data_IF_607898035527
#
_entry.id   IF_607898035527
#
_cell.length_a   1.000
_cell.length_b   1.000
_cell.length_c   1.000
_cell.angle_alpha   90.00
_cell.angle_beta   90.00
_cell.angle_gamma   90.00
#
_symmetry.space_group_name_H-M   'P 1'
#
loop_
_entity.id
_entity.type
_entity.pdbx_description
1 polymer ?
#
# COMPACT_ATOMS: atom_id res chain seq x y z
N UNK A 1 -14.48 -34.69 23.86
CA UNK A 1 -15.90 -33.44 23.78
C UNK A 1 -15.77 -32.17 23.07
N UNK A 2 -16.73 -32.22 21.83
CA UNK A 2 -16.55 -30.95 20.79
C UNK A 2 -17.51 -30.03 21.55
N UNK A 3 -16.90 -29.11 22.13
CA UNK A 3 -17.96 -27.26 22.52
C UNK A 3 -18.55 -27.65 21.16
N UNK A 4 -19.61 -27.42 21.42
CA UNK A 4 -20.27 -26.86 20.09
C UNK A 4 -20.49 -25.16 20.29
N UNK A 5 -20.41 -24.49 19.22
CA UNK A 5 -20.40 -23.23 19.04
C UNK A 5 -21.48 -22.81 18.48
N UNK A 6 -22.34 -22.47 19.23
CA UNK A 6 -23.90 -21.60 18.22
C UNK A 6 -23.62 -20.63 17.94
N UNK A 7 -24.54 -20.21 16.82
CA UNK A 7 -24.55 -19.23 16.46
C UNK A 7 -25.52 -18.26 16.53
N UNK A 8 -24.97 -16.74 17.33
CA UNK A 8 -25.53 -15.99 17.36
C UNK A 8 -24.96 -14.80 16.44
N UNK A 9 -25.64 -14.16 15.78
CA UNK A 9 -25.57 -13.20 14.84
C UNK A 9 -25.64 -11.56 15.25
N UNK A 10 -24.86 -10.63 14.91
CA UNK A 10 -25.02 -8.98 16.19
C UNK A 10 -24.34 -8.55 16.81
N UNK A 11 -23.29 -7.46 16.37
CA UNK A 11 -22.28 -6.69 16.37
C UNK A 11 -22.06 -6.39 17.98
N UNK A 12 -21.31 -7.28 18.70
CA UNK A 12 -20.97 -6.88 20.06
C UNK A 12 -19.76 -7.10 20.24
N UNK A 13 -18.78 -7.00 18.93
CA UNK A 13 -17.27 -6.98 19.42
C UNK A 13 -16.06 -5.58 19.65
N UNK A 14 -17.69 -4.42 19.66
CA UNK A 14 -16.57 -2.91 19.20
C UNK A 14 -16.62 -2.45 20.11
N UNK A 15 -16.67 -2.99 21.59
CA UNK A 15 -16.36 -2.29 22.95
C UNK A 15 -14.81 -1.86 23.29
N UNK A 16 -14.23 -3.48 23.03
CA UNK A 16 -13.00 -2.90 23.60
C UNK A 16 -11.75 -2.23 22.52
N UNK A 17 -11.83 -1.69 21.63
CA UNK A 17 -11.50 -0.52 21.04
C UNK A 17 -11.56 0.51 20.86
N UNK A 18 -12.58 1.02 21.14
CA UNK A 18 -13.17 2.42 20.96
C UNK A 18 -12.68 2.73 22.26
N UNK A 19 -12.52 1.90 23.36
CA UNK A 19 -12.12 2.14 24.77
C UNK A 19 -10.40 2.35 24.67
N UNK A 20 -9.84 1.30 23.42
CA UNK A 20 -8.10 1.34 23.50
C UNK A 20 -7.10 2.94 22.65
N UNK A 21 -8.17 3.29 21.83
CA UNK A 21 -8.03 4.22 20.93
C UNK A 21 -8.82 5.59 21.00
N UNK A 22 -9.61 5.63 21.52
CA UNK A 22 -10.40 6.91 21.91
C UNK A 22 -10.29 7.15 23.61
N UNK A 23 -9.50 8.74 23.73
CA UNK A 23 -9.45 9.11 25.14
C UNK A 23 -10.62 9.08 25.62
N UNK A 24 -11.30 8.15 26.96
CA UNK A 24 -12.22 8.48 27.27
C UNK A 24 -13.25 9.88 27.73
N UNK A 25 -14.13 10.04 26.87
CA UNK A 25 -15.02 11.31 27.05
C UNK A 25 -14.95 12.15 25.93
N UNK A 26 -14.13 11.66 24.59
CA UNK A 26 -14.22 12.73 23.36
C UNK A 26 -14.45 11.88 22.24
N UNK A 27 -15.57 11.58 21.78
CA UNK A 27 -16.00 10.78 20.95
C UNK A 27 -15.01 10.82 19.41
N UNK A 28 -13.84 11.67 19.10
CA UNK A 28 -13.29 11.95 17.84
C UNK A 28 -11.76 11.74 18.20
N UNK A 29 -11.16 12.09 19.02
CA UNK A 29 -9.40 12.12 19.39
C UNK A 29 -8.81 10.83 19.40
N UNK A 30 -8.35 10.40 18.90
CA UNK A 30 -7.11 8.74 18.99
C UNK A 30 -6.28 9.82 20.08
N UNK A 31 -5.91 8.64 21.07
CA UNK A 31 -4.96 8.57 22.27
C UNK A 31 -3.41 9.02 21.59
N UNK A 32 -2.66 9.89 21.75
CA UNK A 32 -1.69 10.30 21.33
C UNK A 32 -0.53 9.13 21.73
N UNK A 33 -0.54 8.36 22.43
CA UNK A 33 -0.25 7.39 22.45
C UNK A 33 0.02 6.16 21.75
N UNK A 34 -1.25 6.45 21.35
CA UNK A 34 -1.85 5.27 20.29
C UNK A 34 -1.54 5.31 18.88
N UNK A 35 -1.42 6.69 18.51
CA UNK A 35 -1.23 7.38 17.60
C UNK A 35 0.11 6.70 17.52
N UNK A 36 1.07 7.32 18.24
CA UNK A 36 2.65 7.03 18.34
C UNK A 36 2.63 5.63 18.20
N UNK A 37 2.35 4.90 19.06
CA UNK A 37 2.65 3.14 18.62
C UNK A 37 2.11 2.56 17.11
N UNK A 38 1.02 3.01 16.47
CA UNK A 38 0.71 3.01 15.27
C UNK A 38 1.75 3.73 13.98
N UNK A 39 2.18 4.66 14.38
CA UNK A 39 3.01 5.58 13.52
C UNK A 39 4.58 4.86 13.21
N UNK A 40 4.62 4.46 14.79
CA UNK A 40 6.23 3.45 14.92
C UNK A 40 6.27 2.13 14.28
N UNK A 41 5.01 1.56 14.19
CA UNK A 41 4.84 0.57 13.46
C UNK A 41 4.77 0.55 11.77
N UNK A 42 4.09 1.23 11.79
CA UNK A 42 3.69 1.62 10.26
C UNK A 42 5.25 2.32 9.65
N UNK A 43 6.28 3.08 10.35
CA UNK A 43 7.16 3.69 10.09
C UNK A 43 8.69 2.83 10.13
N UNK A 44 8.72 1.83 10.67
CA UNK A 44 9.17 0.18 10.37
C UNK A 44 8.55 -0.77 9.43
N UNK A 45 8.12 -0.06 8.44
CA UNK A 45 7.83 -0.84 7.25
C UNK A 45 6.35 -1.88 7.54
N UNK A 46 6.12 -2.11 8.66
CA UNK A 46 4.90 -2.90 8.73
C UNK A 46 3.98 -2.73 7.59
N UNK A 47 3.22 -4.24 7.44
CA UNK A 47 1.93 -4.34 6.36
C UNK A 47 0.55 -4.17 7.54
N UNK A 48 -0.10 -3.61 6.80
CA UNK A 48 -1.10 -3.32 7.72
C UNK A 48 -1.94 -4.48 8.20
N UNK A 49 -1.94 -5.91 7.73
CA UNK A 49 -1.90 -7.64 8.09
C UNK A 49 -1.29 -7.64 9.66
N UNK A 50 -0.23 -7.22 9.16
CA UNK A 50 1.33 -7.48 10.61
C UNK A 50 0.54 -6.02 11.92
N UNK A 51 0.22 -5.43 11.13
CA UNK A 51 -0.36 -3.85 12.48
C UNK A 51 -1.43 -4.62 13.13
N UNK A 52 -2.43 -4.93 12.20
CA UNK A 52 -3.49 -5.91 12.77
C UNK A 52 -3.18 -7.23 13.60
N UNK A 53 -2.41 -8.06 13.65
CA UNK A 53 -1.31 -8.68 13.94
C UNK A 53 -1.05 -8.52 15.48
N UNK A 54 -0.47 -7.06 15.51
CA UNK A 54 0.00 -6.71 16.99
C UNK A 54 -0.63 -6.35 17.70
N UNK A 55 -1.90 -5.65 16.64
CA UNK A 55 -3.34 -5.05 17.87
C UNK A 55 -4.20 -6.29 18.04
N UNK A 56 -3.95 -7.71 17.68
CA UNK A 56 -5.03 -8.87 18.00
C UNK A 56 -6.42 -8.57 17.37
N UNK A 57 -6.39 -7.97 16.21
CA UNK A 57 -7.51 -8.08 15.26
C UNK A 57 -7.03 -8.35 14.20
N UNK A 58 -8.83 -8.67 13.51
CA UNK A 58 -8.66 -9.44 11.93
C UNK A 58 -8.27 -7.77 11.60
N UNK A 59 -7.36 -8.54 10.63
CA UNK A 59 -7.51 -7.35 9.27
C UNK A 59 -8.81 -6.56 8.86
N UNK A 60 -9.94 -7.35 8.60
CA UNK A 60 -11.14 -6.64 7.94
C UNK A 60 -11.80 -5.79 9.20
N UNK A 61 -11.42 -6.04 10.46
CA UNK A 61 -12.04 -4.79 11.25
C UNK A 61 -10.66 -3.79 11.39
N UNK A 62 -9.29 -4.14 10.86
CA UNK A 62 -8.60 -2.87 10.81
C UNK A 62 -9.16 -2.43 9.51
N UNK A 63 -9.78 -2.63 8.43
CA UNK A 63 -9.88 -2.00 7.45
C UNK A 63 -10.90 -1.28 7.53
N UNK A 64 -12.16 -1.77 8.31
CA UNK A 64 -12.86 -1.28 8.43
C UNK A 64 -13.22 0.39 9.64
N UNK A 65 -11.96 0.02 10.64
CA UNK A 65 -11.50 1.21 11.22
C UNK A 65 -10.95 2.36 10.48
N UNK A 66 -10.14 1.81 9.56
CA UNK A 66 -9.26 2.66 8.47
C UNK A 66 -10.29 3.92 7.84
N UNK A 67 -11.71 3.06 7.42
CA UNK A 67 -12.75 3.73 6.93
C UNK A 67 -13.47 4.28 7.60
N UNK A 68 -13.63 4.52 9.43
CA UNK A 68 -14.37 5.13 10.59
C UNK A 68 -13.66 6.17 10.95
N UNK A 69 -12.74 6.02 10.99
CA UNK A 69 -11.62 6.79 11.78
C UNK A 69 -10.04 7.20 11.14
N UNK A 70 -10.69 8.93 10.49
CA UNK A 70 -9.45 9.08 9.89
C UNK A 70 -8.54 9.59 10.35
N UNK A 71 -8.74 9.82 11.35
CA UNK A 71 -7.07 9.89 12.86
C UNK A 71 -6.64 8.66 12.29
N UNK A 72 -7.09 7.84 12.65
CA UNK A 72 -6.88 6.30 12.63
C UNK A 72 -5.85 6.25 11.06
N UNK A 73 -6.21 6.41 10.19
CA UNK A 73 -5.95 6.41 8.77
C UNK A 73 -4.69 7.17 8.39
N UNK A 74 -4.73 8.32 9.12
CA UNK A 74 -3.64 9.61 8.70
C UNK A 74 -2.31 8.91 9.47
N UNK A 75 -2.62 8.45 10.84
CA UNK A 75 -1.17 7.82 11.34
C UNK A 75 -0.33 6.66 10.58
N UNK A 76 -1.53 6.09 10.07
CA UNK A 76 -0.84 4.63 9.52
C UNK A 76 -0.23 5.15 7.86
N UNK A 77 -0.81 5.65 7.71
CA UNK A 77 -0.41 6.85 6.42
C UNK A 77 0.96 7.23 6.69
N UNK A 78 0.98 8.01 7.63
CA UNK A 78 2.30 8.78 7.88
C UNK A 78 3.36 8.07 8.05
N UNK A 79 3.34 7.33 8.56
CA UNK A 79 4.09 6.41 8.85
C UNK A 79 4.61 5.39 8.00
N UNK A 80 3.85 5.30 6.99
CA UNK A 80 4.31 4.59 5.67
C UNK A 80 5.13 5.49 4.82
N UNK A 81 4.78 6.88 4.56
CA UNK A 81 5.43 7.91 4.09
C UNK A 81 6.99 8.14 4.78
N UNK A 82 7.36 7.86 5.59
CA UNK A 82 8.28 7.48 6.44
C UNK A 82 9.33 6.74 6.46
N UNK A 83 8.54 5.33 5.91
CA UNK A 83 8.91 4.31 5.50
C UNK A 83 9.64 3.94 4.35
N UNK A 84 8.54 4.77 3.43
CA UNK A 84 8.70 4.77 1.56
C UNK A 84 10.30 5.43 1.68
N UNK A 85 10.20 6.99 2.21
CA UNK A 85 11.29 7.74 2.22
C UNK A 85 12.76 7.50 2.53
N UNK A 86 13.11 6.49 3.60
CA UNK A 86 14.22 5.31 3.94
C UNK A 86 14.19 4.38 2.72
N UNK A 87 13.40 3.92 2.51
CA UNK A 87 13.61 3.38 0.84
C UNK A 87 14.47 3.57 0.02
N UNK A 88 13.56 4.98 -0.23
CA UNK A 88 14.00 5.96 -1.33
C UNK A 88 15.57 6.33 -1.28
N UNK A 89 15.65 6.80 0.11
CA UNK A 89 17.20 7.32 0.65
C UNK A 89 18.20 6.00 0.18
N UNK A 90 17.66 4.85 1.14
CA UNK A 90 18.37 3.53 0.67
C UNK A 90 18.72 3.13 -0.90
N UNK A 91 17.78 3.85 -1.49
CA UNK A 91 17.67 3.21 -3.44
C UNK A 91 18.77 4.18 -4.30
N UNK A 92 18.51 5.46 -3.65
CA UNK A 92 19.74 6.58 -4.12
C UNK A 92 21.20 6.20 -3.97
N UNK A 93 21.13 5.97 -2.49
CA UNK A 93 22.70 5.22 -2.36
C UNK A 93 23.17 4.33 -3.24
N UNK A 94 21.98 3.15 -3.33
CA UNK A 94 22.85 2.22 -4.31
C UNK A 94 22.91 2.41 -5.53
N UNK A 95 22.08 3.75 -6.42
CA UNK A 95 21.94 3.93 -7.61
C UNK A 95 23.39 5.06 -7.22
N UNK A 96 23.63 5.63 -6.54
CA UNK A 96 25.43 6.78 -6.15
C UNK A 96 26.61 5.33 -6.71
N UNK A 97 26.26 4.23 -5.56
CA UNK A 97 27.24 3.59 -5.70
C UNK A 97 27.60 2.38 -7.03
N UNK A 98 26.74 2.42 -8.21
CA UNK A 98 27.11 1.98 -9.34
C UNK A 98 25.80 0.71 -9.57
N UNK A 99 24.96 0.29 -9.00
CA UNK A 99 23.76 -0.68 -8.90
C UNK A 99 23.24 -0.35 -10.16
N UNK A 100 23.70 -1.09 -11.86
CA UNK A 100 22.97 -0.56 -12.59
C UNK A 100 20.97 -1.09 -12.74
N UNK A 101 20.50 -1.87 -11.43
CA UNK A 101 18.97 -2.06 -11.11
C UNK A 101 18.88 -0.90 -10.39
N UNK A 102 18.98 -0.33 -10.12
CA UNK A 102 19.10 1.22 -8.47
C UNK A 102 19.05 1.95 -9.67
N UNK A 103 20.10 2.48 -10.42
CA UNK A 103 20.37 3.42 -11.59
C UNK A 103 19.18 3.37 -12.63
N UNK A 104 18.84 1.99 -12.99
CA UNK A 104 17.89 2.22 -14.50
C UNK A 104 16.15 2.56 -13.41
N UNK A 105 16.29 2.00 -12.62
CA UNK A 105 14.66 2.22 -11.88
C UNK A 105 14.53 4.02 -11.66
N UNK A 106 15.75 4.60 -10.70
CA UNK A 106 15.71 5.68 -10.72
C UNK A 106 15.19 6.49 -12.29
N UNK A 107 16.40 6.16 -12.81
CA UNK A 107 16.13 7.12 -14.00
C UNK A 107 14.69 7.21 -14.89
N UNK A 108 14.26 5.65 -14.95
CA UNK A 108 12.82 5.67 -15.42
C UNK A 108 11.53 6.49 -14.63
N UNK A 109 11.83 6.68 -13.10
CA UNK A 109 11.34 7.63 -12.80
C UNK A 109 11.20 9.02 -12.28
N UNK A 110 12.79 9.52 -12.93
CA UNK A 110 12.83 10.72 -12.57
C UNK A 110 12.87 11.53 -13.98
N UNK A 111 13.02 10.88 -14.84
CA UNK A 111 13.34 11.05 -16.34
C UNK A 111 13.31 10.00 -17.43
N UNK A 112 11.21 9.84 -16.98
CA UNK A 112 10.69 9.20 -18.61
C UNK A 112 10.75 9.36 -19.42
N UNK A 113 10.68 10.75 -20.32
CA UNK A 113 11.09 11.10 -21.36
C UNK A 113 12.37 10.68 -22.08
N UNK A 114 13.32 11.04 -20.96
CA UNK A 114 15.12 9.80 -21.66
C UNK A 114 15.05 8.68 -21.74
N UNK A 115 14.10 8.12 -20.77
CA UNK A 115 14.69 6.64 -20.03
C UNK A 115 13.67 5.67 -20.02
N UNK A 116 12.01 6.11 -20.47
CA UNK A 116 11.60 5.02 -20.74
C UNK A 116 11.19 4.35 -21.83
N UNK A 117 11.51 2.78 -21.50
CA UNK A 117 11.64 1.60 -22.55
C UNK A 117 10.38 1.63 -23.82
N UNK A 118 9.15 2.49 -23.61
CA UNK A 118 8.23 2.82 -24.52
C UNK A 118 7.78 3.82 -24.64
N UNK A 119 8.28 4.57 -25.59
CA UNK A 119 7.90 5.99 -25.98
C UNK A 119 6.35 5.82 -26.15
N UNK A 120 5.49 7.09 -25.70
CA UNK A 120 4.14 7.03 -26.02
C UNK A 120 4.24 7.88 -27.38
N UNK A 121 4.10 7.14 -28.32
CA UNK A 121 3.87 7.31 -29.72
C UNK A 121 5.53 6.66 -30.21
N UNK A 122 5.66 5.92 -30.62
CA UNK A 122 6.83 5.86 -31.46
C UNK A 122 6.39 5.63 -32.98
N UNK A 123 6.73 6.33 -33.97
CA UNK A 123 7.37 6.82 -34.86
C UNK A 123 8.43 5.50 -34.91
N UNK A 124 8.49 4.77 -36.04
CA UNK A 124 9.63 3.58 -36.77
C UNK A 124 9.76 4.39 -38.10
N UNK A 125 10.90 4.75 -38.02
CA UNK A 125 11.25 4.92 -40.19
C UNK A 125 10.24 6.55 -40.44
N UNK A 126 9.94 6.99 -40.02
CA UNK A 126 9.16 8.13 -40.31
C UNK A 126 7.85 8.17 -40.98
N UNK A 127 6.82 6.49 -40.15
CA UNK A 127 5.46 6.24 -40.53
C UNK A 127 5.12 6.06 -39.33
N UNK A 128 3.81 6.59 -39.49
CA UNK A 128 2.79 6.55 -38.21
C UNK A 128 2.56 4.59 -38.03
N UNK A 129 2.81 4.19 -36.83
CA UNK A 129 2.74 2.75 -36.83
C UNK A 129 0.82 3.10 -36.23
N UNK A 130 0.17 2.37 -37.58
CA UNK A 130 -1.40 2.18 -37.33
C UNK A 130 -1.70 0.63 -36.17
N UNK A 131 -2.44 0.49 -35.21
CA UNK A 131 -2.34 -0.72 -34.73
C UNK A 131 -3.82 -1.56 -34.88
N UNK A 132 -3.34 -2.27 -35.84
CA UNK A 132 -5.09 -3.26 -36.59
C UNK A 132 -4.72 -4.13 -36.16
N UNK A 133 -6.25 -3.97 -35.19
CA UNK A 133 -6.66 -4.99 -34.10
C UNK A 133 -6.63 -6.51 -34.75
N UNK A 134 -6.90 -6.70 -35.99
CA UNK A 134 -7.27 -7.53 -36.71
C UNK A 134 -5.91 -8.19 -37.87
N UNK A 135 -4.97 -9.06 -37.66
CA UNK A 135 -4.12 -9.76 -37.94
C UNK A 135 -4.90 -10.63 -38.68
N UNK A 136 -5.55 -10.96 -39.94
CA UNK A 136 -6.07 -12.17 -40.69
C UNK A 136 -5.64 -13.46 -40.55
N UNK A 137 -6.05 -14.19 -39.57
CA UNK A 137 -5.48 -16.03 -39.59
C UNK A 137 -5.38 -16.42 -40.80
N UNK A 138 -3.87 -17.02 -40.27
CA UNK A 138 -3.50 -17.69 -41.44
C UNK A 138 -4.25 -18.50 -42.16
N UNK A 139 -4.61 -18.30 -43.60
CA UNK A 139 -5.45 -19.64 -44.30
C UNK A 139 -5.42 -21.05 -43.55
N UNK A 140 -5.42 -21.54 -43.14
CA UNK A 140 -5.51 -22.73 -42.13
C UNK A 140 -5.67 -24.11 -43.78
N UNK A 141 -4.58 -24.12 -44.31
CA UNK A 141 -4.40 -25.14 -45.49
C UNK A 141 -4.94 -26.67 -45.18
N UNK A 142 -6.24 -27.40 -46.15
CA UNK A 142 -6.61 -28.66 -45.77
C UNK A 142 -5.46 -29.79 -46.42
#
# INVERSE_FOLDING_TARGET
MRLFFVQQGGVGKIKKFEEWIIAAGTGSAVRPEKKALLEAWAHDGLSEEQIAGKMHISYSTFKEWKKKYKAFAQAVSEGKEAADVKVENALYQKAIRGDLGAICFYLTNRRPDKWRNKPAGGVIGGEEVKIIDDIPNAPTGK
#
